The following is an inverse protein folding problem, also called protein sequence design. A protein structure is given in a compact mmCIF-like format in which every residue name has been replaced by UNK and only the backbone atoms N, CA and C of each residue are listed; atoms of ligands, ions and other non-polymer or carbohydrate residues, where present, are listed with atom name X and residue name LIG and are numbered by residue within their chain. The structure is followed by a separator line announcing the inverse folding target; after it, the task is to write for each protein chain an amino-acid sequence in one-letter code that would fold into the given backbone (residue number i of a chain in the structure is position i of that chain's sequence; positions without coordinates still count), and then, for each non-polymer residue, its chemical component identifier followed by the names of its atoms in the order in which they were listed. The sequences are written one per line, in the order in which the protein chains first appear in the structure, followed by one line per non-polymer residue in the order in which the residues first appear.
data_IF_085948784580
#
_entry.id   IF_085948784580
#
_cell.length_a   1.000
_cell.length_b   1.000
_cell.length_c   1.000
_cell.angle_alpha   90.00
_cell.angle_beta   90.00
_cell.angle_gamma   90.00
#
_symmetry.space_group_name_H-M   'P 1'
#
loop_
_entity.id
_entity.type
_entity.pdbx_description
1 polymer ?
#
# COMPACT_ATOMS: atom_id res chain seq x y z
N UNK A 1 -2.98 -1.85 16.42
CA UNK A 1 -2.12 -1.46 16.14
C UNK A 1 -1.63 0.27 16.76
N UNK A 2 -0.97 0.37 17.49
CA UNK A 2 -0.36 1.89 17.97
C UNK A 2 -0.66 3.04 16.71
N UNK A 3 -1.00 3.91 16.47
CA UNK A 3 -0.79 4.88 15.76
C UNK A 3 0.47 5.61 15.89
N UNK A 4 1.67 5.83 15.36
CA UNK A 4 2.76 6.07 15.60
C UNK A 4 2.04 8.24 15.62
N UNK A 5 2.44 8.46 16.75
CA UNK A 5 2.20 9.95 16.57
C UNK A 5 3.58 10.91 15.70
N UNK A 6 3.02 11.78 15.58
CA UNK A 6 4.06 12.82 14.05
C UNK A 6 5.68 13.26 15.16
N UNK A 7 5.16 13.39 16.33
CA UNK A 7 6.19 13.92 17.40
C UNK A 7 6.80 12.57 17.29
N UNK A 8 6.39 11.32 17.80
CA UNK A 8 7.58 10.31 17.73
C UNK A 8 8.61 9.93 16.76
N UNK A 9 7.66 10.03 15.31
CA UNK A 9 8.34 10.19 14.26
C UNK A 9 9.25 10.74 14.05
N UNK A 10 9.13 12.15 14.21
CA UNK A 10 9.91 13.36 14.24
C UNK A 10 11.23 13.23 15.13
N UNK A 11 11.49 11.75 15.73
CA UNK A 11 12.49 12.06 16.85
C UNK A 11 12.93 10.70 17.31
N UNK A 12 12.10 9.46 16.79
CA UNK A 12 12.69 8.27 16.68
C UNK A 12 14.09 7.75 16.13
N UNK A 13 14.91 6.62 16.37
CA UNK A 13 16.01 6.24 15.84
C UNK A 13 15.66 5.93 14.24
N UNK A 14 16.28 6.06 13.48
CA UNK A 14 16.13 6.07 11.99
C UNK A 14 15.59 4.26 11.48
N UNK A 15 16.46 3.27 12.46
CA UNK A 15 16.21 1.93 12.48
C UNK A 15 14.86 1.67 13.06
N UNK A 16 13.95 2.61 13.81
CA UNK A 16 12.34 2.66 14.62
C UNK A 16 11.39 3.29 13.25
N UNK A 17 12.15 4.41 12.32
CA UNK A 17 11.01 4.63 11.55
C UNK A 17 11.17 3.90 10.18
N UNK A 18 12.09 3.89 9.54
CA UNK A 18 12.09 3.01 8.43
C UNK A 18 11.47 1.80 8.32
N UNK A 19 10.96 0.98 8.96
CA UNK A 19 9.95 -0.30 9.29
C UNK A 19 8.73 0.32 8.87
N UNK A 20 8.75 2.00 9.44
CA UNK A 20 6.93 2.43 9.27
C UNK A 20 7.02 2.80 7.42
N UNK A 21 7.80 3.46 7.15
CA UNK A 21 8.05 4.16 5.67
C UNK A 21 7.97 2.69 4.59
N UNK A 22 8.51 1.88 5.00
CA UNK A 22 8.68 0.81 4.16
C UNK A 22 7.24 0.17 4.00
N UNK A 23 6.16 0.12 5.06
CA UNK A 23 5.44 -0.71 5.29
C UNK A 23 4.08 0.16 4.40
N UNK A 24 4.29 1.91 4.28
CA UNK A 24 3.84 2.61 3.19
C UNK A 24 3.93 1.98 2.15
N UNK A 25 5.23 2.11 1.47
CA UNK A 25 5.69 1.66 -0.13
C UNK A 25 7.23 1.17 0.29
N UNK A 26 7.46 0.24 -0.33
CA UNK A 26 8.80 -0.37 -0.61
C UNK A 26 9.42 0.14 -1.73
N UNK A 27 9.94 1.47 -1.55
CA UNK A 27 10.79 2.04 -2.26
C UNK A 27 11.89 2.80 -1.05
N UNK A 28 13.34 2.21 -1.55
CA UNK A 28 14.26 2.42 -0.43
C UNK A 28 14.88 3.63 -0.41
N UNK A 29 14.60 4.37 -1.79
CA UNK A 29 15.31 5.89 -2.07
C UNK A 29 14.87 6.72 -1.48
N UNK A 30 13.20 6.71 -1.51
CA UNK A 30 11.80 7.69 -1.07
C UNK A 30 12.20 7.12 0.68
N UNK A 31 12.23 5.67 1.27
CA UNK A 31 12.10 5.58 2.73
C UNK A 31 13.80 6.55 2.97
N UNK A 32 15.06 6.23 2.41
CA UNK A 32 16.01 7.07 3.44
C UNK A 32 15.75 8.81 3.07
N UNK A 33 15.26 9.10 1.95
CA UNK A 33 14.96 10.23 1.82
C UNK A 33 14.32 11.02 3.61
N UNK A 34 13.21 10.50 3.18
CA UNK A 34 11.67 10.90 4.35
C UNK A 34 12.19 10.44 5.60
N UNK A 35 13.36 9.75 5.53
CA UNK A 35 14.25 9.52 7.16
C UNK A 35 14.86 10.71 7.38
N UNK A 36 16.13 10.69 6.64
CA UNK A 36 17.03 11.11 6.43
C UNK A 36 16.37 12.97 7.01
N UNK A 37 15.55 13.04 6.29
CA UNK A 37 15.03 15.00 6.64
C UNK A 37 14.13 15.50 7.47
N UNK A 38 14.14 14.53 8.64
CA UNK A 38 13.81 14.70 9.39
C UNK A 38 14.78 15.63 11.01
N UNK A 39 14.03 16.29 11.69
CA UNK A 39 12.67 16.52 12.06
C UNK A 39 12.14 17.34 10.86
N UNK A 40 10.52 17.27 10.60
CA UNK A 40 9.44 17.83 10.04
C UNK A 40 9.12 18.83 10.74
N UNK A 41 8.50 20.15 10.22
CA UNK A 41 8.12 21.22 10.86
C UNK A 41 6.79 21.06 11.30
N UNK A 42 6.07 20.03 10.23
CA UNK A 42 4.53 19.80 10.16
C UNK A 42 4.33 18.90 9.70
N UNK A 43 3.47 18.10 9.48
CA UNK A 43 2.48 17.04 9.38
C UNK A 43 2.76 17.14 7.53
N UNK A 44 2.24 18.61 7.19
CA UNK A 44 2.16 18.93 6.05
C UNK A 44 3.33 18.70 5.26
N UNK A 45 4.75 19.23 6.18
CA UNK A 45 5.71 19.40 5.37
C UNK A 45 6.06 17.85 4.83
N UNK A 46 5.86 16.83 5.60
CA UNK A 46 6.02 15.57 5.47
C UNK A 46 5.66 14.85 4.61
N UNK A 47 4.38 15.24 4.36
CA UNK A 47 3.24 15.04 3.09
C UNK A 47 3.82 15.51 1.98
N UNK A 48 4.07 16.53 2.02
CA UNK A 48 4.40 17.63 0.94
C UNK A 48 5.94 16.94 -0.30
N UNK A 49 6.98 16.80 0.78
CA UNK A 49 8.01 15.59 0.31
C UNK A 49 8.08 14.49 0.13
N UNK A 50 6.98 13.89 0.73
CA UNK A 50 6.76 12.12 -0.02
C UNK A 50 5.97 12.59 -1.40
N UNK A 51 5.13 13.51 -1.25
CA UNK A 51 4.43 13.43 -2.69
C UNK A 51 5.65 14.02 -3.69
N UNK A 52 6.42 14.92 -3.37
CA UNK A 52 7.62 15.40 -4.37
C UNK A 52 8.38 14.11 -4.50
N UNK A 53 9.01 13.96 -3.57
CA UNK A 53 9.66 12.39 -3.88
C UNK A 53 9.13 11.01 -5.08
N UNK A 54 8.28 11.14 -5.16
CA UNK A 54 7.52 10.10 -5.57
C UNK A 54 6.82 10.47 -7.13
N UNK A 55 7.56 11.48 -7.62
CA UNK A 55 8.00 11.99 -8.66
C UNK A 55 8.87 11.21 -9.42
N UNK A 56 9.98 10.97 -8.99
CA UNK A 56 11.09 10.66 -9.08
C UNK A 56 11.11 9.23 -9.34
N UNK A 57 9.99 8.52 -8.76
CA UNK A 57 10.32 7.00 -9.21
C UNK A 57 10.29 6.88 -10.36
N UNK A 58 11.12 5.69 -10.36
CA UNK A 58 11.63 4.40 -11.78
C UNK A 58 10.26 3.54 -11.66
N UNK A 59 9.88 3.10 -12.75
CA UNK A 59 9.42 2.04 -13.36
C UNK A 59 9.65 1.17 -12.25
N UNK A 60 10.57 0.44 -12.35
CA UNK A 60 11.56 -0.68 -11.70
C UNK A 60 11.38 -0.71 -10.33
N UNK A 61 10.97 0.50 -9.57
CA UNK A 61 11.20 0.68 -8.62
C UNK A 61 9.55 0.64 -8.28
N UNK A 62 8.87 1.27 -8.74
CA UNK A 62 7.41 0.66 -8.56
C UNK A 62 7.31 -0.80 -8.66
N UNK A 63 7.42 -1.22 -9.73
CA UNK A 63 7.16 -2.80 -10.15
C UNK A 63 7.36 -3.59 -8.90
N UNK A 64 8.58 -3.00 -8.30
CA UNK A 64 9.15 -3.74 -7.13
C UNK A 64 8.44 -4.01 -6.28
N UNK A 65 7.80 -2.30 -5.43
CA UNK A 65 7.19 -2.30 -4.47
C UNK A 65 5.43 -2.89 -5.06
N UNK A 66 5.10 -2.88 -5.73
CA UNK A 66 3.88 -3.69 -5.95
C UNK A 66 3.85 -5.35 -6.08
N UNK A 67 4.75 -6.22 -6.18
CA UNK A 67 5.63 -7.27 -5.85
C UNK A 67 5.26 -7.68 -4.45
N UNK A 68 4.98 -6.95 -3.49
CA UNK A 68 4.99 -6.62 -2.18
C UNK A 68 3.41 -6.56 -1.94
N UNK A 69 2.58 -5.93 -2.45
CA UNK A 69 1.10 -5.59 -2.04
C UNK A 69 0.43 -6.97 -2.12
N UNK A 70 -0.30 -7.21 -1.46
CA UNK A 70 -1.44 -8.25 -1.60
C UNK A 70 -2.36 -7.90 -2.48
N UNK A 71 -3.18 -8.90 -3.06
CA UNK A 71 -3.94 -8.47 -4.27
C UNK A 71 -5.21 -8.31 -3.42
N UNK A 72 -5.75 -7.21 -3.57
CA UNK A 72 -7.18 -7.04 -3.54
C UNK A 72 -8.58 -8.33 -3.10
N UNK A 73 -8.82 -8.71 -1.75
CA UNK A 73 -9.45 -9.73 -1.57
C UNK A 73 -8.42 -11.01 -1.52
N UNK A 74 -7.63 -11.19 -1.45
CA UNK A 74 -6.58 -11.63 -1.06
C UNK A 74 -5.63 -11.87 0.00
N UNK A 75 -5.55 -12.80 0.85
CA UNK A 75 -4.57 -12.91 2.32
C UNK A 75 -3.75 -13.57 1.55
N UNK A 76 -2.34 -12.78 1.82
CA UNK A 76 -0.90 -13.16 1.29
C UNK A 76 -1.03 -13.89 3.06
N UNK A 77 0.39 -15.15 3.11
CA UNK A 77 0.67 -15.35 4.27
C UNK A 77 1.28 -14.69 5.16
N UNK A 78 1.25 -14.72 6.50
CA UNK A 78 1.57 -14.15 7.13
C UNK A 78 2.90 -13.68 7.39
N UNK A 79 3.66 -15.00 6.66
CA UNK A 79 5.13 -15.08 6.84
C UNK A 79 5.84 -13.93 5.79
N UNK A 80 5.06 -13.68 4.98
CA UNK A 80 5.71 -12.58 3.43
C UNK A 80 5.52 -11.35 4.10
N UNK A 81 4.34 -11.35 4.85
CA UNK A 81 4.56 -9.35 5.04
C UNK A 81 4.98 -9.34 7.15
N UNK A 82 5.21 -7.81 6.55
CA UNK A 82 5.87 -7.67 8.24
C UNK A 82 4.39 -7.30 9.11
N UNK A 83 4.18 -7.31 10.17
CA UNK A 83 3.06 -6.65 11.26
C UNK A 83 2.16 -5.11 10.60
N UNK A 84 3.56 -4.56 10.11
CA UNK A 84 2.73 -3.18 9.85
C UNK A 84 2.20 -3.18 8.38
N UNK A 85 2.86 -3.92 7.90
CA UNK A 85 2.34 -3.95 6.45
C UNK A 85 0.60 -4.73 6.41
N UNK A 86 0.64 -5.94 6.98
CA UNK A 86 -0.44 -7.07 7.27
C UNK A 86 -1.63 -6.14 8.25
N UNK A 87 -1.29 -5.18 8.75
CA UNK A 87 -2.43 -4.73 9.43
C UNK A 87 -2.87 -3.22 8.73
N UNK A 88 -1.92 -2.44 7.87
CA UNK A 88 -2.19 -1.39 6.78
C UNK A 88 -3.14 -2.12 6.04
N UNK A 89 -2.72 -3.34 5.08
CA UNK A 89 -3.82 -4.17 4.38
C UNK A 89 -4.97 -4.61 4.86
N UNK A 90 -5.44 -4.96 6.08
CA UNK A 90 -6.41 -4.97 6.67
C UNK A 90 -7.16 -4.28 6.87
N UNK A 91 -6.79 -3.40 7.27
CA UNK A 91 -7.41 -2.06 7.64
C UNK A 91 -7.83 -1.41 5.77
N UNK A 92 -7.23 -1.11 5.00
CA UNK A 92 -7.60 -0.87 3.42
C UNK A 92 -8.99 -2.15 3.06
N UNK A 93 -8.95 -3.14 3.20
CA UNK A 93 -9.80 -4.14 3.23
C UNK A 93 -10.80 -4.71 3.97
N UNK A 94 -10.97 -3.55 4.62
CA UNK A 94 -12.00 -3.93 5.92
C UNK A 94 -13.36 -4.12 5.42
N UNK A 95 -13.62 -3.40 4.37
CA UNK A 95 -15.14 -3.41 3.78
C UNK A 95 -15.17 -4.48 2.64
N UNK A 96 -14.17 -5.22 2.72
CA UNK A 96 -14.53 -6.92 1.56
C UNK A 96 -15.25 -7.91 1.93
N UNK A 97 -16.25 -7.94 1.19
CA UNK A 97 -17.39 -9.15 1.74
C UNK A 97 -16.20 -10.68 1.52
N UNK A 98 -16.81 -11.40 2.34
CA UNK A 98 -15.96 -12.69 2.50
C UNK A 98 -16.87 -13.32 1.70
N UNK A 99 -17.55 -13.74 1.14
CA UNK A 99 -19.00 -14.69 0.47
C UNK A 99 -17.98 -15.12 -1.01
N UNK A 100 -18.18 -16.00 -1.40
CA UNK A 100 -17.74 -17.00 -2.23
C UNK A 100 -17.74 -16.46 -3.37
N UNK A 101 -19.19 -16.12 -3.94
CA UNK A 101 -19.29 -15.30 -5.23
C UNK A 101 -18.44 -13.79 -5.35
N UNK A 102 -17.76 -12.93 -4.92
CA UNK A 102 -17.55 -12.11 -4.75
C UNK A 102 -16.05 -11.96 -4.42
N UNK A 103 -15.59 -13.13 -3.76
CA UNK A 103 -14.02 -13.65 -3.75
C UNK A 103 -13.90 -14.58 -5.34
N UNK A 104 -14.15 -14.70 -5.66
CA UNK A 104 -14.06 -15.73 -6.58
C UNK A 104 -13.60 -14.83 -8.17
N UNK A 105 -15.05 -13.90 -8.33
CA UNK A 105 -14.98 -12.89 -8.61
C UNK A 105 -14.03 -11.80 -8.57
N UNK A 106 -13.08 -11.60 -7.66
CA UNK A 106 -12.18 -10.78 -7.65
C UNK A 106 -10.87 -11.26 -8.12
N UNK A 107 -10.53 -12.56 -6.98
CA UNK A 107 -9.64 -13.76 -7.99
C UNK A 107 -9.58 -13.52 -9.56
N UNK A 108 -10.99 -13.97 -10.00
CA UNK A 108 -10.72 -13.83 -11.87
C UNK A 108 -10.47 -12.71 -12.35
N UNK A 109 -10.93 -11.57 -11.80
CA UNK A 109 -10.67 -10.12 -11.99
C UNK A 109 -9.12 -9.63 -11.86
N UNK A 110 -8.98 -10.18 -10.78
CA UNK A 110 -7.13 -9.65 -10.42
C UNK A 110 -6.33 -10.65 -11.57
N UNK A 111 -6.44 -11.83 -11.61
CA UNK A 111 -6.11 -12.73 -13.02
C UNK A 111 -5.73 -12.09 -14.50
N UNK A 112 -7.02 -11.24 -14.42
CA UNK A 112 -7.32 -11.09 -16.07
C UNK A 112 -6.70 -9.69 -15.59
N UNK A 113 -6.69 -8.89 -15.20
CA UNK A 113 -5.99 -7.99 -15.25
C UNK A 113 -4.60 -7.81 -15.07
N UNK A 114 -3.87 -8.85 -14.45
CA UNK A 114 -2.45 -9.03 -14.59
C UNK A 114 -2.03 -9.76 -16.05
N UNK A 115 -2.71 -10.22 -16.65
CA UNK A 115 -2.22 -10.87 -17.35
C UNK A 115 -2.60 -8.99 -19.10
N UNK A 116 -3.41 -8.42 -18.36
CA UNK A 116 -3.64 -7.59 -19.20
C UNK A 116 -2.24 -6.88 -19.08
N UNK A 117 -2.30 -6.08 -17.97
CA UNK A 117 -1.84 -4.86 -17.73
C UNK A 117 -0.03 -4.96 -17.27
N UNK A 118 0.13 -6.68 -16.57
CA UNK A 118 1.42 -6.57 -16.36
C UNK A 118 1.80 -6.62 -14.94
N UNK A 119 0.94 -5.40 -13.93
CA UNK A 119 0.92 -5.78 -12.66
C UNK A 119 -0.40 -5.84 -12.16
N UNK A 120 -0.13 -5.91 -10.39
CA UNK A 120 -1.56 -5.74 -9.81
C UNK A 120 -2.99 -4.87 -10.07
N UNK A 121 -3.92 -5.22 -9.57
CA UNK A 121 -4.55 -3.94 -9.71
C UNK A 121 -4.38 -3.10 -8.20
N UNK A 122 -4.79 -2.09 -8.80
CA UNK A 122 -4.60 -1.48 -7.23
C UNK A 122 -5.76 -0.03 -6.93
N UNK A 123 -6.60 -0.38 -5.91
CA UNK A 123 -7.53 0.31 -5.29
C UNK A 123 -7.11 1.33 -4.01
N UNK A 124 -7.36 2.75 -4.10
CA UNK A 124 -7.91 3.04 -2.26
C UNK A 124 -9.24 2.56 -1.97
N UNK A 125 -8.89 1.33 -0.91
CA UNK A 125 -9.87 0.65 -0.80
C UNK A 125 -10.90 0.72 0.59
N UNK A 126 -10.22 1.96 1.52
CA UNK A 126 -10.95 2.22 2.22
C UNK A 126 -12.28 3.02 2.55
N UNK A 127 -13.16 2.72 2.80
CA UNK A 127 -14.66 3.07 2.55
C UNK A 127 -15.45 2.28 1.31
N UNK A 128 -14.85 1.71 0.51
CA UNK A 128 -15.51 1.13 -0.45
C UNK A 128 -15.91 -0.21 -0.17
N UNK A 129 -17.23 -0.78 -0.48
CA UNK A 129 -17.86 -2.02 -0.98
C UNK A 129 -17.29 -2.77 -1.49
N UNK A 130 -17.36 -4.34 -1.85
CA UNK A 130 -16.38 -5.31 -1.96
C UNK A 130 -17.55 -5.12 -3.98
N UNK A 131 -18.58 -4.68 -4.05
CA UNK A 131 -19.31 -4.17 -4.89
C UNK A 131 -18.53 -3.60 -5.88
N UNK A 132 -18.64 -2.35 -4.81
CA UNK A 132 -17.96 -0.87 -6.12
C UNK A 132 -16.51 -1.34 -6.08
N UNK A 133 -15.53 -2.44 -5.08
CA UNK A 133 -14.36 -2.44 -5.65
C UNK A 133 -14.55 -3.52 -6.92
N UNK A 134 -14.83 -4.42 -7.29
CA UNK A 134 -15.15 -5.51 -8.55
C UNK A 134 -16.05 -4.72 -9.69
N UNK A 135 -16.62 -3.91 -9.55
CA UNK A 135 -17.01 -2.76 -10.72
C UNK A 135 -15.85 -2.14 -11.26
N UNK A 136 -15.18 -1.33 -10.01
CA UNK A 136 -13.97 -0.39 -10.85
C UNK A 136 -13.09 -1.45 -11.23
N UNK A 137 -12.65 -2.66 -10.93
CA UNK A 137 -11.56 -3.17 -11.62
C UNK A 137 -12.33 -4.01 -12.97
N UNK A 138 -13.62 -4.27 -12.98
CA UNK A 138 -14.47 -4.83 -14.38
C UNK A 138 -14.61 -3.91 -15.44
N UNK A 139 -14.49 -2.27 -14.73
CA UNK A 139 -14.71 -1.58 -15.68
C UNK A 139 -13.06 -1.09 -15.98
N UNK A 140 -12.06 -0.99 -15.41
CA UNK A 140 -10.51 -0.73 -15.91
C UNK A 140 -9.94 -2.00 -16.59
N UNK A 141 -10.66 -3.32 -16.94
CA UNK A 141 -10.33 -3.90 -17.61
C UNK A 141 -10.92 -3.93 -19.18
N UNK A 142 -12.06 -2.93 -19.30
CA UNK A 142 -12.07 -2.47 -20.69
C UNK A 142 -11.58 -1.89 -21.37
#
# INVERSE_FOLDING_TARGET
MNMVHFSEFNHAAAHQVTPLLSACVHIPSWIDTLSQQRPYASAQNLMDLAAQQSQNWTWTEIETALATHPRIGEKKAKVELTEQEANFSDREQSGVKQDEYTQRALFEGNVAYEQKFGFIFLIKAAGLSSEQILSALQQRLQ
#
